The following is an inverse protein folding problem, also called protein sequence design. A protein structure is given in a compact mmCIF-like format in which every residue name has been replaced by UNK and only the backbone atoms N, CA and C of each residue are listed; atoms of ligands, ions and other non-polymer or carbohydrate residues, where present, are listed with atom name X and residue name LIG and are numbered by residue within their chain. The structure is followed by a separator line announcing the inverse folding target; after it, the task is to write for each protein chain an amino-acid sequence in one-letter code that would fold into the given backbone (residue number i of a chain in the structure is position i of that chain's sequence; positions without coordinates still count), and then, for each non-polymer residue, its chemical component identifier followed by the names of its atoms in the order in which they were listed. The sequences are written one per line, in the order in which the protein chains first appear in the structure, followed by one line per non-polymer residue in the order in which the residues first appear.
data_IF_933754914468
#
_entry.id   IF_933754914468
#
_cell.length_a   1.000
_cell.length_b   1.000
_cell.length_c   1.000
_cell.angle_alpha   90.00
_cell.angle_beta   90.00
_cell.angle_gamma   90.00
#
_symmetry.space_group_name_H-M   'P 1'
#
loop_
_entity.id
_entity.type
_entity.pdbx_description
1 polymer ?
#
# COMPACT_ATOMS: atom_id res chain seq x y z
N UNK A 1 -3.73 10.58 9.10
CA UNK A 1 -3.42 9.83 7.51
C UNK A 1 -2.57 8.67 7.46
N UNK A 2 -1.24 9.94 7.60
CA UNK A 2 -0.15 9.16 7.15
C UNK A 2 0.50 8.18 8.09
N UNK A 3 -0.34 8.59 9.80
CA UNK A 3 0.03 6.71 10.77
C UNK A 3 -0.95 6.17 10.61
N UNK A 4 -2.38 6.57 10.07
CA UNK A 4 -3.25 5.48 9.71
C UNK A 4 -2.65 4.34 8.01
N UNK A 5 -2.12 4.92 7.47
CA UNK A 5 -1.34 4.50 6.13
C UNK A 5 -0.11 3.57 6.84
N UNK A 6 0.86 4.07 7.72
CA UNK A 6 1.90 3.37 8.55
C UNK A 6 1.30 2.20 9.08
N UNK A 7 0.31 2.33 9.72
CA UNK A 7 -0.19 0.92 10.61
C UNK A 7 -0.62 -0.05 9.50
N UNK A 8 -1.43 0.03 8.57
CA UNK A 8 -1.84 -0.73 7.60
C UNK A 8 -0.23 -1.60 6.94
N UNK A 9 0.83 -0.60 6.93
CA UNK A 9 1.83 -1.23 6.26
C UNK A 9 2.59 -1.53 7.45
N UNK A 10 2.87 -1.66 8.95
CA UNK A 10 3.26 -2.30 9.63
C UNK A 10 2.66 -3.77 9.62
N UNK A 11 1.86 -3.91 9.37
CA UNK A 11 0.71 -5.16 9.83
C UNK A 11 1.55 -5.91 8.48
N UNK A 12 2.12 -5.33 7.40
CA UNK A 12 2.27 -5.98 6.27
C UNK A 12 3.58 -6.06 6.03
N UNK A 13 4.52 -5.63 7.45
CA UNK A 13 6.06 -5.78 7.43
C UNK A 13 6.56 -5.06 6.13
N UNK A 14 5.79 -3.81 6.12
CA UNK A 14 6.71 -2.74 5.29
C UNK A 14 6.87 -1.67 6.15
N UNK A 15 7.64 -0.88 5.47
CA UNK A 15 8.57 1.02 5.90
C UNK A 15 8.28 1.53 4.93
N UNK A 16 7.66 2.34 5.39
CA UNK A 16 8.16 3.97 4.71
C UNK A 16 9.60 4.60 4.94
N UNK A 17 9.78 4.45 3.52
CA UNK A 17 11.08 4.92 3.04
C UNK A 17 12.26 4.21 4.06
N UNK A 18 12.07 2.97 3.86
CA UNK A 18 13.25 1.98 4.67
C UNK A 18 14.10 1.12 3.77
N UNK A 19 14.60 0.44 4.04
CA UNK A 19 16.37 -0.15 3.52
C UNK A 19 16.17 -1.15 2.61
N UNK A 20 14.74 -2.09 2.77
CA UNK A 20 14.57 -3.18 2.58
C UNK A 20 14.28 -3.42 1.14
N UNK A 21 14.53 -4.10 0.38
CA UNK A 21 13.81 -4.17 -1.23
C UNK A 21 12.40 -4.14 -1.97
N UNK A 22 11.56 -4.75 -0.32
CA UNK A 22 9.97 -4.40 -0.12
C UNK A 22 9.61 -3.20 0.38
N UNK A 23 10.53 -2.38 0.74
CA UNK A 23 10.03 -1.03 1.52
C UNK A 23 9.56 -0.30 0.62
N UNK A 24 8.28 0.32 0.72
CA UNK A 24 7.81 1.72 -0.24
C UNK A 24 8.65 3.17 0.22
N UNK A 25 9.16 3.66 -0.98
CA UNK A 25 9.36 4.73 -1.13
C UNK A 25 8.85 5.57 -1.76
N UNK A 26 8.19 6.54 -0.52
CA UNK A 26 6.94 7.56 -0.68
C UNK A 26 8.24 8.90 -1.31
N UNK A 27 7.60 9.25 -2.30
CA UNK A 27 8.08 10.35 -3.10
C UNK A 27 6.82 11.89 -2.96
N UNK A 28 5.58 11.24 -3.00
CA UNK A 28 4.67 12.63 -2.77
C UNK A 28 3.68 12.43 -1.19
N UNK A 29 3.85 12.65 -0.51
CA UNK A 29 3.15 12.64 0.86
C UNK A 29 1.79 12.75 0.18
N UNK A 30 1.41 13.36 -1.03
CA UNK A 30 -0.08 13.68 -0.88
C UNK A 30 -1.02 12.07 -1.50
N UNK A 31 -0.15 10.74 -1.25
CA UNK A 31 -0.12 9.47 -1.56
C UNK A 31 -1.07 8.97 -0.21
N UNK A 32 -1.00 9.40 0.95
CA UNK A 32 -1.32 8.79 1.74
C UNK A 32 -2.87 8.99 2.00
N UNK A 33 -3.21 10.63 1.49
CA UNK A 33 -4.82 10.92 1.31
C UNK A 33 -5.44 10.14 0.43
N UNK A 34 -4.49 10.31 -0.78
CA UNK A 34 -5.21 9.16 -2.17
C UNK A 34 -5.23 8.34 -1.66
N UNK A 35 -4.89 6.87 -0.91
CA UNK A 35 -4.90 5.91 -0.89
C UNK A 35 -6.44 5.55 -0.03
N UNK A 36 -5.96 6.55 1.20
CA UNK A 36 -7.58 6.49 1.95
C UNK A 36 -8.49 6.38 1.56
N UNK A 37 -8.50 7.19 0.72
CA UNK A 37 -9.84 7.39 -0.25
C UNK A 37 -9.79 6.87 -1.18
N UNK A 38 -8.71 6.24 -1.72
CA UNK A 38 -9.37 5.38 -3.33
C UNK A 38 -9.15 4.26 -3.12
N UNK A 39 -8.38 3.98 -1.79
CA UNK A 39 -7.67 2.38 -1.58
C UNK A 39 -6.66 1.94 -2.97
N UNK A 40 -6.96 0.76 -2.96
CA UNK A 40 -6.26 0.00 -3.73
C UNK A 40 -5.91 0.77 -5.25
N UNK A 41 -6.88 1.31 -5.97
CA UNK A 41 -6.72 2.11 -7.25
C UNK A 41 -6.32 3.17 -6.76
N UNK A 42 -6.19 4.11 -5.78
CA UNK A 42 -5.42 5.33 -5.18
C UNK A 42 -4.13 4.88 -5.52
N UNK A 43 -3.79 3.62 -4.61
CA UNK A 43 -2.35 3.19 -4.57
C UNK A 43 -1.20 2.64 -6.04
N UNK A 44 -2.50 2.09 -7.23
CA UNK A 44 -2.01 1.81 -8.13
C UNK A 44 -1.65 3.71 -8.89
N UNK A 45 -2.93 4.28 -8.75
CA UNK A 45 -2.65 5.35 -9.70
C UNK A 45 -1.66 6.51 -9.63
N UNK A 46 -1.05 5.91 -7.99
CA UNK A 46 -0.22 7.20 -8.01
C UNK A 46 1.22 6.22 -8.08
N UNK A 47 1.14 4.99 -8.12
CA UNK A 47 2.25 4.32 -8.86
C UNK A 47 2.77 4.62 -9.97
N UNK A 48 1.74 4.87 -10.55
CA UNK A 48 1.82 5.41 -12.71
C UNK A 48 2.10 6.80 -12.38
N UNK A 49 1.47 7.91 -11.40
CA UNK A 49 1.63 8.87 -11.18
C UNK A 49 3.67 9.31 -10.53
N UNK A 50 4.18 8.36 -10.38
CA UNK A 50 5.48 7.91 -10.08
C UNK A 50 5.64 8.83 -8.30
N UNK A 51 4.19 8.74 -7.34
CA UNK A 51 4.02 9.43 -5.87
C UNK A 51 4.72 8.33 -5.41
N UNK A 52 5.38 7.43 -5.38
CA UNK A 52 5.96 6.20 -4.68
C UNK A 52 6.08 5.37 -5.32
N UNK A 53 7.16 4.38 -5.24
CA UNK A 53 8.73 3.19 -5.95
C UNK A 53 8.40 1.86 -4.74
N UNK A 54 8.94 0.53 -5.43
CA UNK A 54 9.52 -0.01 -4.65
C UNK A 54 10.46 -0.71 -5.78
N UNK A 55 11.46 -1.40 -5.23
CA UNK A 55 12.55 -2.09 -6.05
C UNK A 55 11.91 -3.40 -6.26
N UNK A 56 11.48 -4.00 -5.40
CA UNK A 56 10.81 -5.70 -5.09
C UNK A 56 9.03 -5.42 -4.87
N UNK A 57 8.74 -4.93 -5.77
CA UNK A 57 6.70 -4.27 -5.73
C UNK A 57 6.66 -5.50 -5.85
N UNK A 58 6.81 -6.87 -6.30
CA UNK A 58 5.70 -8.32 -6.45
C UNK A 58 5.88 -8.33 -5.03
N UNK A 59 7.13 -8.35 -4.25
CA UNK A 59 6.88 -8.63 -2.79
C UNK A 59 6.16 -7.86 -1.92
N UNK A 60 6.38 -6.58 -2.13
CA UNK A 60 4.96 -5.80 -1.46
C UNK A 60 3.65 -5.68 -1.91
N UNK A 61 3.06 -6.29 -3.05
CA UNK A 61 2.03 -6.69 -3.61
C UNK A 61 1.53 -7.98 -2.58
N UNK A 62 2.63 -9.09 -2.69
CA UNK A 62 2.31 -10.03 -1.87
C UNK A 62 2.09 -9.85 -0.32
N UNK A 63 2.85 -8.51 0.27
CA UNK A 63 2.73 -8.70 1.36
C UNK A 63 1.61 -8.09 2.31
N UNK A 64 0.79 -6.69 1.25
CA UNK A 64 -0.10 -6.24 1.48
C UNK A 64 -1.24 -7.03 0.96
N UNK A 65 -1.14 -8.01 0.21
CA UNK A 65 -2.63 -8.99 -0.21
C UNK A 65 -2.98 -9.93 0.94
N UNK A 66 -1.72 -10.83 1.71
CA UNK A 66 -1.62 -11.11 2.83
C UNK A 66 -2.36 -10.31 4.00
N UNK A 67 -2.35 -8.79 3.75
CA UNK A 67 -3.09 -8.36 5.38
C UNK A 67 -4.27 -8.15 4.91
N UNK A 68 -4.79 -7.84 3.72
CA UNK A 68 -5.80 -8.25 3.11
C UNK A 68 -6.98 -9.41 3.21
N UNK A 69 -6.27 -10.11 3.62
CA UNK A 69 -6.66 -11.54 3.20
C UNK A 69 -6.92 -11.90 5.07
N UNK A 70 -6.31 -11.42 5.79
CA UNK A 70 -6.34 -12.05 7.00
C UNK A 70 -6.49 -11.26 8.39
N UNK A 71 -6.95 -9.22 7.89
CA UNK A 71 -7.49 -8.82 8.25
C UNK A 71 -8.81 -8.65 8.53
N UNK A 72 -9.64 -8.22 9.43
CA UNK A 72 -10.97 -7.15 8.92
C UNK A 72 -11.02 -5.82 8.87
N UNK A 73 -9.53 -4.86 8.84
CA UNK A 73 -9.85 -3.61 8.83
C UNK A 73 -10.27 -2.90 7.65
N UNK A 74 -10.96 -1.91 7.86
CA UNK A 74 -11.58 -0.99 6.83
C UNK A 74 -10.89 -1.16 5.39
N UNK A 75 -9.33 -0.98 5.56
CA UNK A 75 -8.19 -0.33 4.17
C UNK A 75 -8.50 -1.88 3.58
N UNK A 76 -8.49 -3.40 4.04
CA UNK A 76 -8.41 -4.37 3.68
C UNK A 76 -9.45 -4.67 2.63
N UNK A 77 -10.64 -3.97 3.14
CA UNK A 77 -11.53 -4.37 1.98
C UNK A 77 -11.29 -3.59 0.53
N UNK A 78 -11.14 -2.62 0.62
CA UNK A 78 -10.83 -2.05 -0.59
C UNK A 78 -9.30 -2.49 -1.49
N UNK A 79 -8.15 -3.03 -0.82
CA UNK A 79 -7.19 -3.79 -1.08
C UNK A 79 -8.12 -5.64 -2.03
N UNK A 80 -9.29 -5.93 -1.26
CA UNK A 80 -9.84 -7.22 -1.69
C UNK A 80 -10.50 -6.31 -2.82
N UNK A 81 -10.95 -5.73 -2.79
CA UNK A 81 -11.53 -4.94 -5.04
C UNK A 81 -10.31 -5.29 -5.60
N UNK A 82 -8.79 -4.63 -5.19
CA UNK A 82 -8.16 -4.87 -6.20
C UNK A 82 -7.42 -6.40 -6.21
N UNK A 83 -7.59 -7.44 -6.03
CA UNK A 83 -7.71 -8.69 -5.75
C UNK A 83 -8.64 -9.22 -6.66
N UNK A 84 -9.86 -8.84 -6.59
CA UNK A 84 -10.88 -9.07 -7.52
C UNK A 84 -10.69 -8.63 -9.17
N UNK A 85 -9.54 -7.28 -9.12
CA UNK A 85 -9.41 -6.55 -10.52
C UNK A 85 -8.98 -7.56 -11.46
N UNK A 86 -8.23 -8.46 -10.91
CA UNK A 86 -7.71 -9.64 -11.86
C UNK A 86 -8.66 -9.97 -12.71
#
# INVERSE_FOLDING_TARGET
MEQRFKKVLALADLTINGDRPWDIQVHNTKLYERVLKEGSYGLGESYIDGWWSCEALDQLIYKITRVALHTKYEAPFKLLRFLQFK
#
